data_IF_546132610061
#
_entry.id   IF_546132610061
#
_cell.length_a   1.000
_cell.length_b   1.000
_cell.length_c   1.000
_cell.angle_alpha   90.00
_cell.angle_beta   90.00
_cell.angle_gamma   90.00
#
_symmetry.space_group_name_H-M   'P 1'
#
loop_
_entity.id
_entity.type
_entity.pdbx_description
1 polymer ?
#
# COMPACT_ATOMS: atom_id res chain seq x y z
N UNK A 1 -26.17 -27.71 -73.81
CA UNK A 1 -25.45 -26.95 -72.83
C UNK A 1 -25.89 -26.97 -71.37
N UNK A 2 -25.32 -27.74 -70.54
CA UNK A 2 -25.64 -27.59 -69.07
C UNK A 2 -24.71 -26.99 -68.00
N UNK A 3 -25.31 -25.58 -67.64
CA UNK A 3 -24.29 -24.94 -67.06
C UNK A 3 -24.48 -25.24 -65.61
N UNK A 4 -23.22 -25.72 -65.14
CA UNK A 4 -22.97 -26.21 -63.58
C UNK A 4 -22.57 -24.98 -62.80
N UNK A 5 -23.59 -25.14 -61.80
CA UNK A 5 -23.31 -23.37 -60.61
C UNK A 5 -22.06 -23.83 -59.65
N UNK A 6 -21.41 -23.68 -59.36
CA UNK A 6 -20.06 -23.58 -58.22
C UNK A 6 -20.98 -22.69 -57.30
N UNK A 7 -21.55 -23.52 -56.22
CA UNK A 7 -21.37 -22.82 -54.94
C UNK A 7 -19.89 -22.71 -54.12
N UNK A 8 -19.32 -21.81 -53.61
CA UNK A 8 -18.10 -21.23 -53.00
C UNK A 8 -19.04 -22.05 -51.09
N UNK A 9 -18.19 -23.35 -50.79
CA UNK A 9 -18.08 -23.30 -49.23
C UNK A 9 -17.20 -22.49 -48.64
N UNK A 10 -17.98 -21.85 -47.75
CA UNK A 10 -17.84 -20.63 -46.97
C UNK A 10 -17.46 -21.61 -45.26
N UNK A 11 -16.21 -21.53 -45.08
CA UNK A 11 -15.23 -22.38 -44.50
C UNK A 11 -15.31 -20.93 -42.68
N UNK A 12 -16.39 -21.71 -42.09
CA UNK A 12 -16.21 -20.87 -41.05
C UNK A 12 -15.09 -21.27 -40.05
N UNK A 13 -13.82 -20.55 -39.55
CA UNK A 13 -13.25 -20.85 -38.99
C UNK A 13 -13.56 -20.29 -37.32
N UNK A 14 -13.83 -21.61 -36.67
CA UNK A 14 -14.05 -21.21 -35.29
C UNK A 14 -12.85 -21.14 -34.57
N UNK A 15 -12.90 -19.99 -33.87
CA UNK A 15 -12.09 -19.42 -33.55
C UNK A 15 -12.16 -19.92 -31.87
N UNK A 16 -11.97 -21.00 -31.83
CA UNK A 16 -11.83 -21.09 -29.98
C UNK A 16 -10.80 -20.18 -29.07
N UNK A 17 -11.33 -19.50 -28.71
CA UNK A 17 -11.01 -18.71 -27.30
C UNK A 17 -10.47 -19.67 -26.48
N UNK A 18 -9.29 -20.16 -25.89
CA UNK A 18 -8.55 -20.98 -24.95
C UNK A 18 -8.63 -20.17 -23.81
N UNK A 19 -9.91 -20.00 -22.96
CA UNK A 19 -9.81 -19.46 -21.83
C UNK A 19 -8.31 -19.88 -20.93
N UNK A 20 -7.17 -18.94 -20.90
CA UNK A 20 -6.34 -19.52 -20.05
C UNK A 20 -6.75 -19.37 -18.54
N UNK A 21 -6.55 -20.51 -18.34
CA UNK A 21 -6.60 -21.08 -16.62
C UNK A 21 -5.39 -20.69 -16.25
N UNK A 22 -5.42 -19.36 -15.86
CA UNK A 22 -4.20 -19.04 -15.46
C UNK A 22 -4.59 -19.42 -13.39
N UNK A 23 -3.35 -20.31 -13.25
CA UNK A 23 -4.00 -20.84 -11.68
C UNK A 23 -3.36 -19.24 -10.47
N UNK A 24 -4.40 -19.47 -10.24
CA UNK A 24 -4.35 -18.40 -8.67
C UNK A 24 -3.49 -18.77 -7.86
N UNK A 25 -2.38 -17.92 -7.49
CA UNK A 25 -0.85 -17.91 -6.58
C UNK A 25 -1.73 -17.52 -5.07
N UNK A 26 -1.28 -17.84 -4.14
CA UNK A 26 -1.07 -17.05 -2.57
C UNK A 26 -0.28 -15.67 -3.02
N UNK A 27 -0.52 -14.37 -2.71
CA UNK A 27 0.07 -13.19 -2.66
C UNK A 27 2.05 -13.68 -1.89
N UNK A 28 1.82 -14.56 -1.20
CA UNK A 28 3.57 -14.89 -0.79
C UNK A 28 4.23 -15.59 -2.17
N UNK A 29 3.50 -16.15 -2.82
CA UNK A 29 4.33 -16.82 -3.64
C UNK A 29 4.16 -15.84 -5.04
N UNK A 30 3.59 -14.64 -5.03
CA UNK A 30 3.65 -13.65 -6.14
C UNK A 30 5.22 -13.00 -6.46
N UNK A 31 5.87 -12.98 -7.46
CA UNK A 31 7.08 -13.16 -7.49
C UNK A 31 7.69 -11.67 -7.20
N UNK A 32 6.64 -10.53 -7.76
CA UNK A 32 6.60 -8.97 -7.75
C UNK A 32 6.45 -8.27 -6.12
N UNK A 33 6.08 -9.29 -5.00
CA UNK A 33 5.79 -9.04 -3.48
C UNK A 33 6.88 -9.54 -2.90
N UNK A 34 7.95 -8.66 -2.68
CA UNK A 34 8.78 -8.99 -1.65
C UNK A 34 9.05 -8.73 -0.16
N UNK A 35 8.73 -9.77 0.34
CA UNK A 35 8.64 -9.78 2.10
C UNK A 35 9.54 -8.88 2.44
N UNK A 36 8.83 -7.80 3.37
CA UNK A 36 9.64 -6.69 4.04
C UNK A 36 9.13 -6.94 5.45
N UNK A 37 8.18 -7.58 6.22
CA UNK A 37 7.96 -7.32 7.86
C UNK A 37 6.82 -8.67 7.86
N UNK A 38 7.09 -9.21 8.63
CA UNK A 38 5.62 -9.77 9.34
C UNK A 38 5.63 -9.95 10.59
N UNK A 39 4.76 -9.69 11.42
CA UNK A 39 4.68 -10.43 12.88
C UNK A 39 3.01 -10.28 12.91
N UNK A 40 2.61 -10.77 14.71
CA UNK A 40 1.33 -10.59 15.17
C UNK A 40 0.12 -9.77 14.24
N UNK A 41 0.53 -8.69 13.48
CA UNK A 41 -0.53 -7.65 12.74
C UNK A 41 -0.82 -7.30 11.90
N UNK A 42 0.50 -7.17 11.11
CA UNK A 42 0.40 -7.45 9.21
C UNK A 42 1.16 -8.31 9.01
N UNK A 43 1.80 -8.47 7.64
CA UNK A 43 2.34 -8.74 6.72
C UNK A 43 2.46 -7.70 5.38
N UNK A 44 3.58 -6.99 5.54
CA UNK A 44 4.38 -6.07 4.62
C UNK A 44 4.66 -6.56 3.04
N UNK A 45 5.02 -6.26 2.14
CA UNK A 45 5.36 -6.89 0.86
C UNK A 45 6.07 -5.21 0.18
N UNK A 46 7.28 -5.13 -0.04
CA UNK A 46 7.60 -4.24 -1.03
C UNK A 46 7.23 -4.51 -2.37
N UNK A 47 6.50 -3.90 -3.13
CA UNK A 47 5.82 -4.44 -4.57
C UNK A 47 6.78 -3.23 -5.37
N UNK A 48 7.29 -4.07 -6.51
CA UNK A 48 8.14 -3.36 -7.72
C UNK A 48 7.18 -4.39 -9.26
N UNK A 49 6.80 -3.54 -10.18
CA UNK A 49 6.40 -4.21 -11.29
C UNK A 49 6.91 -3.34 -12.62
N UNK A 50 7.57 -3.66 -13.04
CA UNK A 50 7.98 -2.96 -14.43
C UNK A 50 7.56 -2.80 -14.90
N UNK A 51 7.77 -1.75 -16.00
CA UNK A 51 7.17 -0.74 -17.31
C UNK A 51 6.51 -2.06 -18.27
N UNK A 52 5.12 -1.61 -18.35
CA UNK A 52 4.31 -2.60 -19.25
C UNK A 52 4.19 -3.98 -18.72
N UNK A 53 5.01 -4.66 -17.54
CA UNK A 53 4.89 -5.99 -17.04
C UNK A 53 4.01 -6.21 -15.85
N UNK A 54 3.39 -7.41 -15.31
CA UNK A 54 1.89 -7.97 -14.94
C UNK A 54 2.34 -8.94 -13.35
N UNK A 55 1.61 -8.51 -12.64
CA UNK A 55 2.05 -9.58 -11.80
C UNK A 55 1.38 -11.23 -12.22
N UNK A 56 1.69 -12.20 -11.22
CA UNK A 56 0.20 -13.28 -11.88
C UNK A 56 -0.47 -12.87 -10.66
N UNK A 57 -2.00 -13.82 -11.59
CA UNK A 57 -3.19 -13.89 -11.30
C UNK A 57 -3.13 -14.49 -9.15
N UNK A 58 -2.86 -13.52 -8.51
CA UNK A 58 -2.86 -13.32 -6.98
C UNK A 58 -3.83 -13.48 -6.02
N UNK A 59 -4.15 -14.22 -4.98
CA UNK A 59 -5.04 -13.88 -3.92
C UNK A 59 -4.75 -12.98 -2.61
N UNK A 60 -5.75 -12.07 -2.37
CA UNK A 60 -5.23 -11.58 -1.04
C UNK A 60 -6.40 -12.04 -0.10
N UNK A 61 -6.02 -12.85 0.72
CA UNK A 61 -6.89 -13.61 1.77
C UNK A 61 -7.30 -12.25 2.79
N UNK A 62 -6.70 -11.45 3.41
CA UNK A 62 -6.92 -10.51 4.63
C UNK A 62 -6.90 -9.33 3.67
N UNK A 63 -7.69 -8.27 4.65
CA UNK A 63 -7.85 -7.00 3.98
C UNK A 63 -6.41 -6.49 3.53
N UNK A 64 -6.18 -5.44 3.38
CA UNK A 64 -4.97 -4.80 3.22
C UNK A 64 -5.24 -3.16 2.80
N UNK A 65 -4.17 -2.63 3.35
CA UNK A 65 -3.43 -1.21 3.07
C UNK A 65 -2.69 -1.38 2.04
N UNK A 66 -2.68 -0.26 0.54
CA UNK A 66 -1.09 -0.16 -0.05
C UNK A 66 -0.72 1.27 -0.12
N UNK A 67 0.25 1.95 0.02
CA UNK A 67 0.62 3.08 -0.33
C UNK A 67 1.98 3.08 -1.52
N UNK A 68 1.62 3.78 -2.23
CA UNK A 68 2.45 4.04 -3.79
C UNK A 68 3.80 4.74 -3.27
N UNK A 69 4.25 4.77 -4.06
CA UNK A 69 6.00 5.34 -4.21
C UNK A 69 5.92 5.66 -5.73
N UNK A 70 5.58 7.03 -5.94
CA UNK A 70 5.31 7.75 -7.14
C UNK A 70 4.04 7.36 -7.58
N UNK A 71 3.75 8.41 -9.22
CA UNK A 71 2.42 8.24 -9.52
C UNK A 71 2.50 7.23 -10.36
N UNK A 72 1.39 6.42 -10.35
CA UNK A 72 1.63 5.18 -11.23
C UNK A 72 0.11 5.37 -12.35
N UNK A 73 -0.10 4.31 -13.38
CA UNK A 73 -0.97 4.09 -14.05
C UNK A 73 -1.33 2.71 -14.09
N UNK A 74 -2.25 1.80 -13.38
CA UNK A 74 -2.49 0.33 -13.37
C UNK A 74 -3.59 0.00 -13.61
N UNK A 75 -3.43 -0.81 -14.57
CA UNK A 75 -5.09 -1.85 -14.50
C UNK A 75 -4.80 -2.92 -13.80
N UNK A 76 -5.93 -3.09 -12.99
CA UNK A 76 -6.05 -3.75 -11.97
C UNK A 76 -7.38 -4.97 -12.86
N UNK A 77 -7.13 -5.89 -12.64
CA UNK A 77 -7.73 -7.30 -13.58
C UNK A 77 -8.13 -8.25 -12.30
N UNK A 78 -9.17 -7.76 -11.62
CA UNK A 78 -10.15 -8.64 -10.86
C UNK A 78 -10.96 -9.53 -11.40
N UNK A 79 -10.35 -11.31 -10.69
CA UNK A 79 -11.20 -12.21 -11.07
C UNK A 79 -12.86 -11.87 -11.19
N UNK A 80 -12.98 -12.36 -12.34
CA UNK A 80 -14.26 -12.51 -13.13
C UNK A 80 -15.32 -11.24 -12.31
N UNK A 81 -14.49 -9.92 -12.79
CA UNK A 81 -15.33 -8.53 -13.17
C UNK A 81 -14.00 -8.37 -14.33
N UNK A 82 -14.75 -7.19 -14.72
CA UNK A 82 -13.88 -6.03 -15.63
C UNK A 82 -12.78 -5.33 -15.28
N UNK A 83 -11.90 -5.21 -16.13
CA UNK A 83 -10.53 -4.62 -15.59
C UNK A 83 -10.80 -3.23 -15.45
N UNK A 84 -10.24 -2.81 -14.64
CA UNK A 84 -10.22 -1.40 -14.32
C UNK A 84 -8.98 -0.41 -13.93
N UNK A 85 -8.69 0.92 -14.76
CA UNK A 85 -7.29 1.62 -15.08
C UNK A 85 -7.37 2.09 -13.66
N UNK A 86 -6.79 2.34 -12.63
CA UNK A 86 -6.66 3.32 -11.76
C UNK A 86 -5.09 4.18 -12.14
N UNK A 87 -5.60 5.15 -11.82
CA UNK A 87 -4.66 6.70 -11.87
C UNK A 87 -4.31 7.27 -9.88
N UNK A 88 -2.83 6.38 -9.84
CA UNK A 88 -2.62 6.89 -8.28
C UNK A 88 -1.35 7.91 -8.71
N UNK A 89 -1.68 8.40 -7.18
CA UNK A 89 -0.65 9.37 -7.04
C UNK A 89 0.26 9.36 -5.79
N UNK A 90 1.22 9.84 -6.15
CA UNK A 90 2.14 9.83 -4.85
C UNK A 90 1.92 9.81 -3.45
N UNK A 91 2.22 8.79 -2.60
CA UNK A 91 2.26 9.02 -1.58
C UNK A 91 -0.21 8.01 -1.46
N UNK A 92 -0.72 7.91 -2.72
CA UNK A 92 -1.69 7.59 -1.85
C UNK A 92 -1.63 6.27 -1.64
N UNK A 93 -2.54 6.18 -0.46
CA UNK A 93 -2.68 5.11 0.37
C UNK A 93 -4.46 4.86 0.51
N UNK A 94 -4.47 3.67 0.19
CA UNK A 94 -5.91 2.72 0.10
C UNK A 94 -5.90 1.92 1.05
N UNK A 95 -7.35 1.78 1.27
CA UNK A 95 -8.03 0.48 2.35
C UNK A 95 -8.30 -0.69 1.05
N UNK A 96 -8.48 -1.64 0.92
CA UNK A 96 -8.67 -2.95 0.17
C UNK A 96 -9.38 -4.42 0.81
N UNK A 97 -10.39 -4.24 0.83
CA UNK A 97 -11.20 -5.14 1.57
C UNK A 97 -10.48 -7.09 0.63
N UNK A 98 -10.49 -7.84 1.51
CA UNK A 98 -9.70 -8.76 0.86
C UNK A 98 -10.74 -10.02 0.32
N UNK A 99 -10.12 -11.40 0.12
CA UNK A 99 -10.95 -12.71 -0.58
C UNK A 99 -11.24 -12.54 -1.79
N UNK A 100 -10.36 -11.93 -2.85
CA UNK A 100 -10.55 -11.64 -4.25
C UNK A 100 -8.49 -11.81 -4.92
N UNK A 101 -9.07 -12.71 -5.95
CA UNK A 101 -7.83 -12.72 -6.85
C UNK A 101 -7.56 -11.30 -7.75
N UNK A 102 -6.59 -11.03 -8.51
CA UNK A 102 -6.29 -10.14 -9.28
C UNK A 102 -4.79 -10.22 -9.70
N UNK A 103 -4.66 -9.29 -11.14
CA UNK A 103 -3.39 -9.29 -11.78
C UNK A 103 -3.72 -7.81 -11.54
N UNK A 104 -2.50 -7.18 -10.95
CA UNK A 104 -2.05 -5.93 -11.47
C UNK A 104 -0.82 -5.64 -12.50
N UNK A 105 -0.93 -4.72 -13.85
CA UNK A 105 -0.56 -4.58 -14.46
C UNK A 105 -0.10 -3.10 -14.72
N UNK A 106 0.95 -3.06 -14.77
CA UNK A 106 1.46 -1.72 -15.07
C UNK A 106 1.48 -0.74 -16.36
N UNK A 107 0.82 -0.16 -16.59
CA UNK A 107 0.30 0.99 -17.83
C UNK A 107 1.39 1.84 -17.89
N UNK A 108 2.63 2.35 -17.44
CA UNK A 108 3.25 3.38 -17.51
C UNK A 108 4.69 2.90 -17.88
N UNK A 109 5.18 3.86 -18.53
CA UNK A 109 6.73 3.59 -18.84
C UNK A 109 7.65 3.84 -17.99
N UNK A 110 7.05 3.84 -16.16
CA UNK A 110 8.31 3.92 -15.15
C UNK A 110 7.63 2.88 -14.49
N UNK A 111 8.55 1.70 -13.53
CA UNK A 111 8.33 1.30 -12.41
C UNK A 111 6.94 1.73 -11.82
N UNK A 112 5.94 0.87 -11.41
CA UNK A 112 4.72 1.16 -10.48
C UNK A 112 5.64 0.32 -9.25
N UNK A 113 5.97 1.34 -8.03
CA UNK A 113 5.87 0.76 -7.01
C UNK A 113 5.16 0.96 -5.72
N UNK A 114 4.88 0.01 -4.77
CA UNK A 114 4.11 0.51 -3.75
C UNK A 114 4.29 -0.70 -2.86
N UNK A 115 3.99 0.19 -1.08
CA UNK A 115 4.06 -1.27 0.08
C UNK A 115 2.44 -1.60 0.01
N UNK A 116 2.67 -2.94 0.09
CA UNK A 116 1.10 -3.60 0.35
C UNK A 116 1.67 -3.79 2.08
N UNK A 117 0.02 -4.02 2.44
CA UNK A 117 0.19 -4.12 3.96
C UNK A 117 -0.87 -5.16 4.05
N UNK A 118 -1.06 -6.32 4.39
CA UNK A 118 -2.20 -7.20 4.87
C UNK A 118 -2.11 -7.32 6.31
N UNK A 119 -3.45 -6.84 6.80
CA UNK A 119 -3.60 -6.95 8.32
C UNK A 119 -4.10 -8.11 8.40
N UNK A 120 -3.30 -8.59 9.25
CA UNK A 120 -3.61 -10.29 10.02
C UNK A 120 -4.45 -10.41 10.69
N UNK A 121 -4.30 -9.76 11.81
CA UNK A 121 -5.66 -9.93 13.29
C UNK A 121 -6.98 -9.81 12.23
N UNK A 122 -7.55 -10.60 13.76
CA UNK A 122 -8.62 -10.94 13.46
C UNK A 122 -10.00 -10.08 13.61
N UNK A 123 -10.66 -10.29 12.43
CA UNK A 123 -11.80 -9.06 12.53
C UNK A 123 -12.11 -8.26 13.67
N UNK A 124 -12.69 -9.40 14.67
CA UNK A 124 -12.91 -9.32 15.75
C UNK A 124 -12.49 -8.10 16.85
N UNK A 125 -11.01 -8.20 16.70
CA UNK A 125 -10.21 -7.39 17.44
C UNK A 125 -10.00 -5.92 16.92
N UNK A 126 -10.12 -6.02 15.83
CA UNK A 126 -10.57 -4.47 15.03
C UNK A 126 -11.30 -3.63 15.44
N UNK A 127 -12.26 -3.70 15.25
CA UNK A 127 -14.05 -3.67 14.67
C UNK A 127 -14.27 -2.43 15.65
N UNK A 128 -13.55 -1.72 16.95
CA UNK A 128 -14.03 -0.93 17.42
C UNK A 128 -12.41 0.21 18.32
N UNK A 129 -12.42 1.18 17.35
CA UNK A 129 -11.06 2.21 17.34
C UNK A 129 -11.55 2.92 18.54
N UNK A 130 -10.33 3.59 19.31
CA UNK A 130 -11.12 4.32 20.19
C UNK A 130 -12.22 5.77 19.64
N UNK A 131 -13.01 6.05 20.18
CA UNK A 131 -14.08 7.67 19.29
C UNK A 131 -13.01 8.09 19.11
N UNK A 132 -11.98 8.70 20.26
CA UNK A 132 -10.94 10.11 19.87
C UNK A 132 -10.59 9.93 18.60
N UNK A 133 -10.15 8.75 17.48
CA UNK A 133 -9.48 8.75 16.19
C UNK A 133 -10.51 9.25 15.54
N UNK A 134 -11.93 8.90 15.30
CA UNK A 134 -12.66 9.12 14.50
C UNK A 134 -13.00 10.79 14.25
N UNK A 135 -13.06 11.11 15.86
CA UNK A 135 -12.58 13.04 16.14
C UNK A 135 -11.40 13.90 15.57
N UNK A 136 -10.85 13.09 15.56
CA UNK A 136 -9.24 13.89 15.38
C UNK A 136 -8.84 13.79 14.02
N UNK A 137 -9.84 13.27 12.79
CA UNK A 137 -9.41 12.95 11.51
C UNK A 137 -9.62 14.89 10.93
N UNK A 138 -8.55 14.69 9.92
CA UNK A 138 -8.18 15.67 9.09
C UNK A 138 -6.54 15.89 9.20
N UNK A 139 -6.76 17.38 8.39
CA UNK A 139 -5.18 17.71 8.85
C UNK A 139 -4.93 18.43 9.69
N UNK A 140 -3.84 18.49 10.25
CA UNK A 140 -3.01 18.67 11.38
C UNK A 140 -2.12 19.85 10.95
N UNK A 141 -1.89 20.66 11.20
CA UNK A 141 -0.81 21.72 11.19
C UNK A 141 0.04 22.24 12.09
N UNK A 142 1.34 22.26 12.37
CA UNK A 142 2.21 22.45 12.89
C UNK A 142 3.48 23.47 12.42
N UNK A 143 4.36 23.74 13.18
CA UNK A 143 5.75 24.47 12.46
C UNK A 143 6.61 23.31 11.54
N UNK A 144 6.49 24.05 10.05
CA UNK A 144 7.37 22.82 9.35
C UNK A 144 6.95 21.60 8.72
N UNK A 145 5.28 21.10 9.31
CA UNK A 145 5.17 19.98 8.76
C UNK A 145 3.50 20.29 9.03
N UNK A 146 2.76 18.86 8.70
CA UNK A 146 1.89 18.40 8.56
C UNK A 146 1.27 16.97 8.65
N UNK A 147 0.01 16.48 9.81
CA UNK A 147 -0.04 15.11 9.60
C UNK A 147 -1.56 15.37 9.28
N UNK A 148 -1.60 14.72 8.24
CA UNK A 148 -3.24 13.98 8.09
C UNK A 148 -3.69 12.65 8.04
N UNK A 149 -4.82 12.89 9.14
CA UNK A 149 -4.70 11.46 9.77
C UNK A 149 -6.03 11.56 8.31
N UNK A 150 -5.87 10.70 7.10
CA UNK A 150 -6.79 10.16 6.31
C UNK A 150 -8.00 9.09 6.54
N UNK A 151 -7.86 8.04 7.62
CA UNK A 151 -8.95 7.39 7.60
C UNK A 151 -8.77 6.48 8.61
N UNK A 152 -9.52 5.90 9.56
CA UNK A 152 -9.71 4.65 10.38
C UNK A 152 -10.62 3.71 10.33
N UNK A 153 -9.92 2.79 9.62
CA UNK A 153 -10.32 1.12 8.95
C UNK A 153 -10.08 -0.12 9.96
N UNK A 154 -10.98 -0.54 10.56
CA UNK A 154 -10.14 -1.97 11.20
C UNK A 154 -9.98 -1.71 12.03
N UNK A 155 -10.01 -0.53 13.12
CA UNK A 155 -8.69 -0.97 14.47
C UNK A 155 -7.50 0.10 13.58
N UNK A 156 -7.38 0.27 12.60
CA UNK A 156 -6.00 1.13 12.10
C UNK A 156 -6.45 2.39 11.91
N UNK A 157 -5.39 3.62 12.42
CA UNK A 157 -5.84 5.12 12.25
C UNK A 157 -4.41 5.35 11.28
N UNK A 158 -4.98 5.77 10.17
CA UNK A 158 -3.71 5.82 9.26
C UNK A 158 -3.47 7.36 8.61
N UNK A 159 -2.22 7.84 8.79
CA UNK A 159 -1.71 9.30 8.82
C UNK A 159 -1.40 9.38 7.65
N UNK A 160 -1.00 10.25 6.95
CA UNK A 160 0.35 10.80 6.44
C UNK A 160 0.87 12.30 6.93
N UNK A 161 2.42 12.18 7.25
CA UNK A 161 2.72 12.56 7.65
C UNK A 161 4.32 13.39 6.57
N UNK A 162 4.32 14.82 6.46
CA UNK A 162 5.48 15.84 5.99
C UNK A 162 6.15 16.26 6.89
N UNK A 163 7.39 16.27 6.87
CA UNK A 163 8.19 17.57 7.68
C UNK A 163 9.16 17.64 7.29
N UNK A 164 9.51 19.29 6.98
CA UNK A 164 10.38 20.21 6.29
C UNK A 164 11.72 19.87 7.20
N UNK A 165 12.68 20.30 6.57
CA UNK A 165 14.50 19.81 7.01
C UNK A 165 14.35 20.69 8.88
N UNK A 166 14.84 19.90 9.46
CA UNK A 166 14.55 20.24 10.94
C UNK A 166 13.13 20.76 11.63
N UNK A 167 12.27 20.71 10.56
CA UNK A 167 11.06 20.71 11.43
C UNK A 167 10.86 19.23 12.71
N UNK A 168 9.73 19.52 13.52
CA UNK A 168 10.14 18.78 14.78
C UNK A 168 8.09 18.42 14.84
N UNK A 169 7.68 16.97 14.61
CA UNK A 169 6.31 16.81 15.66
C UNK A 169 6.88 17.22 16.86
N UNK A 170 5.59 18.02 17.59
CA UNK A 170 5.78 18.18 18.90
C UNK A 170 5.49 16.66 19.67
N UNK A 171 5.90 16.42 21.21
CA UNK A 171 5.43 15.81 22.01
C UNK A 171 3.88 14.99 22.22
N UNK A 172 4.41 13.91 21.07
CA UNK A 172 2.49 13.07 21.67
C UNK A 172 3.42 11.51 21.77
N UNK A 173 1.66 10.85 22.33
CA UNK A 173 2.22 9.87 23.08
C UNK A 173 1.76 8.50 21.92
N UNK A 174 2.28 7.31 21.45
CA UNK A 174 1.65 6.72 20.96
C UNK A 174 1.20 5.12 21.91
N UNK A 175 -0.11 5.27 22.27
CA UNK A 175 -0.60 3.94 22.94
C UNK A 175 -0.58 2.69 22.40
N UNK A 176 -0.60 2.61 21.03
CA UNK A 176 -0.34 1.32 20.40
C UNK A 176 1.00 1.21 19.69
N UNK A 177 0.69 -0.20 19.11
CA UNK A 177 2.16 0.07 18.34
C UNK A 177 2.07 0.51 16.90
N UNK A 178 2.96 0.85 16.01
CA UNK A 178 2.40 1.36 14.44
C UNK A 178 3.69 1.16 13.18
N UNK A 179 2.92 0.96 12.53
CA UNK A 179 4.01 1.30 11.14
C UNK A 179 4.30 2.19 10.47
N UNK A 180 5.50 2.45 10.41
CA UNK A 180 6.29 3.36 9.45
C UNK A 180 6.29 3.04 7.96
N UNK A 181 5.88 3.69 6.90
CA UNK A 181 5.80 3.07 5.66
C UNK A 181 6.45 4.73 5.12
N UNK A 182 7.91 4.56 4.26
CA UNK A 182 8.65 5.61 3.73
C UNK A 182 8.31 6.13 2.91
N UNK A 183 7.72 6.85 2.52
CA UNK A 183 7.81 7.41 0.95
C UNK A 183 8.71 8.14 0.72
N UNK A 184 9.34 9.21 1.38
CA UNK A 184 10.55 9.57 0.67
C UNK A 184 11.82 8.50 1.77
N UNK A 185 12.94 9.09 1.25
CA UNK A 185 14.17 8.86 2.31
C UNK A 185 14.12 9.51 3.34
N UNK A 186 14.74 8.91 4.37
CA UNK A 186 14.18 9.60 5.99
C UNK A 186 14.83 9.39 6.82
N UNK A 187 15.78 10.64 7.08
CA UNK A 187 16.56 11.31 8.47
C UNK A 187 16.22 11.78 9.18
N UNK A 188 15.81 10.94 10.26
CA UNK A 188 14.85 11.57 11.26
C UNK A 188 16.21 11.20 12.67
N UNK A 189 15.31 12.18 13.87
CA UNK A 189 15.68 11.94 15.33
C UNK A 189 14.68 11.64 16.26
N UNK A 190 13.94 10.30 16.86
CA UNK A 190 13.38 10.47 18.08
C UNK A 190 13.49 10.53 19.33
N UNK A 191 13.36 11.99 19.87
CA UNK A 191 13.66 12.21 21.23
C UNK A 191 12.60 11.86 22.46
N UNK A 192 12.78 10.31 22.77
CA UNK A 192 11.89 9.51 23.20
C UNK A 192 11.87 10.34 25.18
N UNK A 193 10.94 10.02 25.61
CA UNK A 193 10.95 10.32 27.25
C UNK A 193 11.74 9.78 27.63
N UNK A 194 12.31 9.70 29.48
CA UNK A 194 13.53 9.20 29.44
C UNK A 194 14.55 8.54 28.95
N UNK A 195 14.45 8.38 27.66
CA UNK A 195 15.49 7.93 27.18
C UNK A 195 16.70 9.03 25.88
N UNK A 196 17.79 8.59 25.48
CA UNK A 196 18.19 9.29 24.88
C UNK A 196 17.49 9.57 23.46
N UNK A 197 18.12 10.62 22.47
CA UNK A 197 18.24 10.85 21.15
C UNK A 197 18.51 9.48 20.26
N UNK A 198 17.73 9.43 19.35
CA UNK A 198 17.52 7.42 18.50
C UNK A 198 17.22 8.44 17.41
N UNK A 199 18.69 8.40 16.55
CA UNK A 199 18.40 8.90 15.14
C UNK A 199 17.89 7.52 14.26
N UNK A 200 17.39 7.52 13.25
CA UNK A 200 16.71 7.05 11.76
C UNK A 200 17.15 7.45 10.73
N UNK A 201 17.30 6.20 9.93
CA UNK A 201 17.55 5.89 8.62
C UNK A 201 16.60 5.37 8.02
N UNK A 202 15.68 5.57 7.10
CA UNK A 202 14.99 4.46 6.43
C UNK A 202 14.74 4.85 5.15
N UNK A 203 14.57 3.79 4.25
CA UNK A 203 15.00 4.47 2.38
C UNK A 203 13.60 4.59 2.31
N UNK A 204 12.94 5.01 0.57
CA UNK A 204 11.44 4.97 0.59
C UNK A 204 11.35 3.45 0.30
N UNK A 205 9.99 3.60 0.17
CA UNK A 205 9.51 2.22 0.28
C UNK A 205 10.32 1.07 1.71
N UNK A 206 10.83 1.57 2.78
CA UNK A 206 11.28 0.68 3.78
C UNK A 206 10.29 1.03 4.58
N UNK A 207 10.34 -0.16 5.77
CA UNK A 207 9.20 -0.09 6.87
C UNK A 207 9.31 -0.49 8.44
N UNK A 208 9.10 0.26 8.95
CA UNK A 208 10.00 0.09 9.90
C UNK A 208 8.57 -0.35 11.24
N UNK A 209 8.65 -1.34 12.04
CA UNK A 209 7.53 -1.35 13.17
C UNK A 209 7.97 -0.57 14.29
N UNK A 210 7.08 -0.20 15.12
CA UNK A 210 7.68 0.81 16.13
C UNK A 210 6.49 -0.02 17.22
N UNK A 211 7.14 -0.03 18.72
CA UNK A 211 5.84 -0.54 19.79
C UNK A 211 5.20 0.28 20.23
N UNK A 212 4.34 0.59 20.84
CA UNK A 212 3.31 1.82 21.61
C UNK A 212 3.73 1.64 22.47
N UNK A 213 3.23 2.86 23.57
CA UNK A 213 3.67 3.08 25.17
C UNK A 213 4.73 3.74 25.43
N UNK A 214 4.62 4.92 24.49
CA UNK A 214 6.06 5.86 24.59
C UNK A 214 5.53 7.12 24.06
N UNK A 215 6.33 8.49 24.50
CA UNK A 215 6.12 9.70 24.31
C UNK A 215 7.52 10.11 24.13
N UNK A 216 7.38 10.77 22.98
CA UNK A 216 8.42 11.54 21.81
C UNK A 216 8.22 12.65 21.16
N UNK A 217 9.18 13.18 20.47
CA UNK A 217 9.07 13.95 20.02
C UNK A 217 9.85 13.43 18.26
N UNK A 218 9.36 13.63 17.13
CA UNK A 218 10.04 13.39 15.86
C UNK A 218 10.69 14.44 15.26
N UNK A 219 11.53 14.56 15.16
CA UNK A 219 12.82 15.88 14.32
C UNK A 219 13.12 15.18 12.96
N UNK A 220 12.74 15.82 11.46
CA UNK A 220 13.66 15.79 10.13
C UNK A 220 14.73 16.15 10.24
N UNK A 221 15.62 15.34 10.38
CA UNK A 221 17.35 15.64 10.55
C UNK A 221 18.11 15.48 8.98
N UNK A 222 16.91 15.67 8.28
CA UNK A 222 17.70 15.88 6.76
C UNK A 222 17.70 16.66 6.07
N UNK A 223 17.98 16.50 4.63
CA UNK A 223 18.05 18.18 3.98
C UNK A 223 16.79 17.86 3.31
N UNK A 224 16.16 16.91 3.38
CA UNK A 224 14.84 17.12 1.74
C UNK A 224 13.77 16.99 2.97
N UNK A 225 12.47 17.08 2.64
CA UNK A 225 11.16 16.93 3.38
C UNK A 225 11.69 15.17 3.61
N UNK A 226 10.67 14.89 4.62
CA UNK A 226 10.39 13.88 5.26
C UNK A 226 9.17 13.51 5.04
N UNK A 227 9.17 12.58 4.28
CA UNK A 227 7.14 12.02 4.18
C UNK A 227 7.07 10.48 4.27
N UNK A 228 6.27 10.11 5.48
CA UNK A 228 5.86 8.64 5.43
C UNK A 228 4.14 8.61 5.91
N UNK A 229 4.14 7.59 5.65
CA UNK A 229 2.81 6.86 6.29
C UNK A 229 2.76 6.42 7.75
N UNK A 230 1.94 6.00 8.45
CA UNK A 230 1.75 5.73 9.61
C UNK A 230 0.62 5.06 9.91
N UNK A 231 0.42 4.02 10.11
CA UNK A 231 -0.42 2.64 10.30
C UNK A 231 -0.65 2.39 12.16
N UNK A 232 -1.52 3.21 12.98
CA UNK A 232 -1.47 2.99 13.99
C UNK A 232 -2.42 1.45 14.12
N UNK A 233 -1.89 0.82 14.95
CA UNK A 233 -3.01 -0.25 16.13
C UNK A 233 -3.04 -0.04 17.53
N UNK A 234 -4.69 -0.39 17.39
CA UNK A 234 -5.20 -0.04 18.86
C UNK A 234 -4.90 -1.52 19.83
#
# INVERSE_FOLDING_TARGET
>A
MKSRLIFPALLLAAITLAAQNTSEVEITAEPHHHPALENAYLRAFKVEIAPHDATLMHRHNHDYIFVTLGPAEVENDVKDKPPVTLKLQDSETRFVAGNFAHIARNLANAPFRNVTIELLQDEAAHKTPPPAWDEDRGLHVFAGGTQHIMFVQDGVRVSEIELQPGATIPSHHHTGPHLVVAVSDLDVRSDVEGQGPMPGHIKSGDVKWVPGGYTHTLTNTGKQEARFITLEFH
#
